data_IF_327724953115
#
_entry.id   IF_327724953115
#
_cell.length_a   1.000
_cell.length_b   1.000
_cell.length_c   1.000
_cell.angle_alpha   90.00
_cell.angle_beta   90.00
_cell.angle_gamma   90.00
#
_symmetry.space_group_name_H-M   'P 1'
#
loop_
_entity.id
_entity.type
_entity.pdbx_description
1 polymer ?
#
# COMPACT_ATOMS: atom_id res chain seq x y z
N UNK A 1 -1.56 9.69 -9.83
CA UNK A 1 -0.70 8.33 -10.43
C UNK A 1 -1.41 7.42 -9.96
N UNK A 2 -0.64 6.90 -8.62
CA UNK A 2 -1.47 5.56 -7.84
C UNK A 2 -2.72 5.70 -7.84
N UNK A 3 -3.67 6.99 -7.22
CA UNK A 3 -5.04 6.37 -7.56
C UNK A 3 -5.38 6.20 -8.79
N UNK A 4 -4.57 6.69 -10.19
CA UNK A 4 -5.38 6.57 -11.51
C UNK A 4 -4.86 5.46 -12.49
N UNK A 5 -4.06 4.17 -11.45
CA UNK A 5 -3.80 2.84 -11.80
C UNK A 5 -2.37 3.39 -12.98
N UNK A 6 -1.32 4.18 -12.49
CA UNK A 6 -0.34 4.27 -13.34
C UNK A 6 0.93 4.47 -12.12
N UNK A 7 1.27 3.51 -12.07
CA UNK A 7 2.22 2.60 -10.73
C UNK A 7 4.07 3.07 -11.00
N UNK A 8 4.06 3.39 -12.89
CA UNK A 8 5.70 3.20 -13.30
C UNK A 8 5.54 4.63 -12.86
N UNK A 9 4.76 5.59 -13.63
CA UNK A 9 4.91 7.02 -13.61
C UNK A 9 4.75 7.73 -12.16
N UNK A 10 4.32 7.01 -11.31
CA UNK A 10 4.55 7.03 -9.94
C UNK A 10 5.39 6.90 -9.09
N UNK A 11 6.13 5.64 -9.46
CA UNK A 11 7.42 5.36 -9.16
C UNK A 11 8.67 6.00 -9.25
N UNK A 12 8.58 6.53 -10.76
CA UNK A 12 9.68 7.77 -11.40
C UNK A 12 9.60 8.55 -10.79
N UNK A 13 8.29 9.51 -10.44
CA UNK A 13 8.43 10.95 -10.06
C UNK A 13 8.67 10.73 -8.88
N UNK A 14 8.61 9.41 -8.00
CA UNK A 14 8.97 9.42 -6.40
C UNK A 14 10.08 8.97 -5.70
N UNK A 15 11.08 8.43 -6.86
CA UNK A 15 12.23 8.17 -6.84
C UNK A 15 13.16 8.79 -6.16
N UNK A 16 13.18 10.36 -6.94
CA UNK A 16 14.40 10.94 -7.00
C UNK A 16 14.08 11.68 -5.40
N UNK A 17 12.79 11.96 -5.11
CA UNK A 17 12.66 12.03 -3.67
C UNK A 17 13.54 10.88 -2.40
N UNK A 18 13.36 9.85 -2.58
CA UNK A 18 13.23 8.50 -1.89
C UNK A 18 14.79 8.70 -1.97
N UNK A 19 15.66 8.39 -3.25
CA UNK A 19 17.21 8.66 -3.20
C UNK A 19 18.10 9.42 -2.99
N UNK A 20 17.06 11.13 -2.79
CA UNK A 20 18.39 12.48 -3.00
C UNK A 20 17.43 13.08 -1.84
N UNK A 21 16.00 13.03 -1.74
CA UNK A 21 15.28 14.09 -0.89
C UNK A 21 16.10 14.51 -0.10
N UNK A 22 15.68 15.10 0.64
CA UNK A 22 15.32 16.00 2.47
C UNK A 22 15.02 14.78 2.96
N UNK A 23 15.53 14.51 4.52
CA UNK A 23 14.83 13.74 5.01
C UNK A 23 13.39 13.30 5.53
N UNK A 24 12.90 14.24 5.42
CA UNK A 24 11.22 14.50 5.98
C UNK A 24 10.35 14.13 4.76
N UNK A 25 11.15 14.82 3.44
CA UNK A 25 10.03 14.48 2.29
C UNK A 25 10.55 12.96 1.66
N UNK A 26 11.68 12.55 1.75
CA UNK A 26 11.85 11.13 1.83
C UNK A 26 10.73 10.25 2.49
N UNK A 27 10.74 10.83 3.85
CA UNK A 27 9.71 9.50 4.89
C UNK A 27 8.61 9.87 4.35
N UNK A 28 7.84 11.04 4.15
CA UNK A 28 6.32 10.68 3.64
C UNK A 28 6.32 10.22 2.69
N UNK A 29 7.45 9.77 1.26
CA UNK A 29 7.12 9.26 0.16
C UNK A 29 7.16 8.00 -0.08
N UNK A 30 8.21 7.42 0.86
CA UNK A 30 8.96 5.51 1.22
C UNK A 30 7.18 4.90 0.78
N UNK A 31 6.54 4.94 1.41
CA UNK A 31 5.25 3.73 1.44
C UNK A 31 4.43 4.36 -0.46
N UNK A 32 4.48 5.56 -0.90
CA UNK A 32 3.92 5.63 -1.98
C UNK A 32 4.73 4.81 -2.92
N UNK A 33 5.97 5.24 -2.80
CA UNK A 33 7.28 4.85 -3.72
C UNK A 33 7.39 3.20 -3.96
N UNK A 34 6.97 2.41 -2.30
CA UNK A 34 7.22 1.14 -2.37
C UNK A 34 6.07 0.79 -3.02
N UNK A 35 4.64 1.34 -2.32
CA UNK A 35 3.90 0.38 -3.56
C UNK A 35 3.60 1.12 -5.39
N UNK A 36 4.21 1.77 -5.49
CA UNK A 36 4.33 1.88 -7.10
C UNK A 36 5.05 1.30 -7.78
N UNK A 37 6.58 0.82 -6.67
CA UNK A 37 7.37 0.16 -7.69
C UNK A 37 7.20 -1.17 -7.46
N UNK A 38 6.14 -1.49 -6.30
CA UNK A 38 5.63 -3.24 -6.20
C UNK A 38 4.97 -2.97 -7.41
N UNK A 39 3.74 -2.47 -7.59
CA UNK A 39 2.10 -2.52 -8.30
C UNK A 39 3.27 -2.41 -9.99
N UNK A 40 4.48 -1.68 -10.44
CA UNK A 40 4.83 -1.56 -11.97
C UNK A 40 5.93 -3.04 -11.69
N UNK A 41 6.05 -3.85 -10.95
CA UNK A 41 6.78 -4.96 -11.23
C UNK A 41 8.30 -4.63 -11.33
N UNK A 42 9.28 -3.45 -10.56
CA UNK A 42 10.05 -3.14 -10.46
C UNK A 42 10.73 -3.38 -9.12
N UNK A 43 10.06 -4.26 -8.23
CA UNK A 43 10.46 -4.75 -7.00
C UNK A 43 11.12 -5.92 -7.14
N UNK A 44 12.32 -6.09 -7.15
CA UNK A 44 13.31 -7.08 -7.35
C UNK A 44 13.12 -8.53 -6.59
N UNK A 45 12.20 -9.47 -6.51
CA UNK A 45 12.57 -10.53 -5.79
C UNK A 45 13.31 -11.17 -5.85
N UNK A 46 13.99 -11.31 -6.98
CA UNK A 46 15.05 -12.33 -7.40
C UNK A 46 16.17 -11.84 -8.37
N UNK A 47 17.42 -11.55 -7.71
CA UNK A 47 18.87 -11.74 -7.95
C UNK A 47 19.37 -10.43 -7.67
N UNK A 48 20.51 -11.30 -6.85
CA UNK A 48 21.39 -10.94 -6.19
C UNK A 48 22.36 -9.50 -6.17
N UNK A 49 21.96 -8.30 -6.27
CA UNK A 49 21.86 -7.07 -6.52
C UNK A 49 20.70 -6.38 -5.14
N UNK A 50 21.18 -5.23 -4.25
CA UNK A 50 20.47 -4.86 -3.35
C UNK A 50 19.17 -4.23 -4.23
N UNK A 51 17.88 -4.22 -3.75
CA UNK A 51 16.66 -3.94 -3.90
C UNK A 51 16.59 -2.45 -3.44
N UNK A 52 16.55 -1.68 -4.08
CA UNK A 52 16.27 -0.31 -3.55
C UNK A 52 15.06 0.13 -3.16
N UNK A 53 13.91 -0.78 -3.15
CA UNK A 53 12.98 -0.70 -2.90
C UNK A 53 12.65 -1.37 -0.97
N UNK A 54 13.67 -2.51 -0.98
CA UNK A 54 13.71 -3.14 0.03
C UNK A 54 14.61 -2.38 1.05
N UNK A 55 15.75 -1.49 0.26
CA UNK A 55 16.52 -0.68 1.46
C UNK A 55 15.71 0.49 1.70
N UNK A 56 15.28 1.22 0.66
CA UNK A 56 13.99 2.33 1.50
C UNK A 56 13.04 1.82 2.48
N UNK A 57 12.51 0.31 2.26
CA UNK A 57 11.69 -0.26 3.62
C UNK A 57 12.43 0.05 4.67
N UNK A 58 14.27 -0.33 4.72
CA UNK A 58 14.96 -0.62 5.95
C UNK A 58 15.17 0.43 6.94
N UNK A 59 15.63 1.82 6.10
CA UNK A 59 15.69 2.82 6.07
C UNK A 59 14.30 3.34 6.71
N UNK A 60 13.17 3.29 6.29
CA UNK A 60 11.67 3.69 6.77
C UNK A 60 11.73 2.77 8.11
N UNK A 61 12.12 1.33 8.15
CA UNK A 61 11.77 0.75 9.68
C UNK A 61 12.83 1.26 11.25
N UNK A 62 14.06 1.77 10.80
CA UNK A 62 15.09 2.41 11.20
C UNK A 62 14.28 4.01 11.74
N UNK A 63 13.52 5.04 11.09
CA UNK A 63 12.68 5.81 11.45
C UNK A 63 11.50 5.60 12.12
N UNK A 64 10.89 4.35 11.39
CA UNK A 64 9.41 3.80 12.39
C UNK A 64 9.83 4.25 14.28
N UNK A 65 11.40 3.53 14.40
CA UNK A 65 11.73 3.18 16.01
C UNK A 65 11.53 5.05 16.38
N UNK A 66 11.44 6.06 15.96
CA UNK A 66 11.79 7.31 16.37
C UNK A 66 10.66 8.17 16.17
N UNK A 67 9.99 7.90 15.40
CA UNK A 67 8.57 9.12 15.30
C UNK A 67 7.69 8.46 16.10
N UNK A 68 6.75 9.39 16.63
CA UNK A 68 5.73 9.65 17.42
C UNK A 68 4.21 9.36 16.67
N UNK A 69 4.69 9.29 15.37
CA UNK A 69 3.14 9.16 14.66
C UNK A 69 2.35 8.11 14.42
N UNK A 70 1.55 7.57 14.93
CA UNK A 70 1.14 6.85 15.02
C UNK A 70 0.62 5.57 13.95
N UNK A 71 0.58 6.25 12.98
CA UNK A 71 0.24 5.99 11.18
C UNK A 71 1.13 5.33 10.73
N UNK A 72 2.86 5.24 11.60
CA UNK A 72 4.15 5.05 10.91
C UNK A 72 3.85 3.56 10.73
N UNK A 73 3.72 2.64 12.06
CA UNK A 73 3.91 1.59 11.96
C UNK A 73 3.37 0.68 11.34
N UNK A 74 1.92 1.48 11.18
CA UNK A 74 0.94 0.95 10.27
C UNK A 74 1.24 0.80 8.58
N UNK A 75 1.75 2.03 8.28
CA UNK A 75 2.10 2.09 7.02
C UNK A 75 3.66 1.55 6.17
N UNK A 76 4.61 0.94 7.39
CA UNK A 76 5.85 0.28 7.64
C UNK A 76 5.33 -1.50 7.19
N UNK A 77 4.31 -1.43 8.15
CA UNK A 77 3.44 -3.06 7.74
C UNK A 77 2.78 -3.21 6.88
N UNK A 78 2.41 -2.27 5.98
CA UNK A 78 1.81 -2.30 4.53
C UNK A 78 3.20 -2.34 3.74
N UNK A 79 3.80 -1.54 3.96
CA UNK A 79 5.62 -1.94 3.02
C UNK A 79 6.02 -3.33 3.25
N UNK A 80 5.90 -3.37 4.28
CA UNK A 80 6.48 -5.09 4.58
C UNK A 80 5.31 -6.33 3.57
N UNK A 81 4.25 -6.21 3.80
CA UNK A 81 2.93 -6.78 3.03
C UNK A 81 3.06 -7.06 1.69
N UNK A 82 3.48 -5.40 0.86
CA UNK A 82 3.68 -5.56 -0.30
C UNK A 82 4.99 -6.47 -0.80
N UNK A 83 5.89 -6.40 0.05
CA UNK A 83 7.37 -7.06 -0.54
C UNK A 83 7.17 -8.65 -0.18
N UNK A 84 6.30 -9.06 0.70
CA UNK A 84 6.20 -10.27 1.40
C UNK A 84 6.10 -11.37 0.30
N UNK A 85 7.01 -12.34 0.74
CA UNK A 85 6.58 -13.62 -0.14
C UNK A 85 5.16 -14.44 0.10
N UNK A 86 4.47 -14.86 -1.05
CA UNK A 86 3.00 -15.30 -1.33
C UNK A 86 2.48 -15.63 -0.30
N UNK A 87 3.09 -16.75 0.56
CA UNK A 87 2.56 -16.99 1.62
C UNK A 87 2.11 -16.64 3.03
N UNK A 88 3.76 -15.39 3.17
CA UNK A 88 3.48 -14.40 4.72
C UNK A 88 2.51 -13.39 3.98
N UNK A 89 2.44 -12.62 3.19
CA UNK A 89 1.99 -11.18 2.56
C UNK A 89 0.04 -10.99 3.43
N UNK A 90 -0.65 -12.46 3.47
CA UNK A 90 -1.53 -11.96 3.75
C UNK A 90 -1.95 -11.90 5.26
N UNK A 91 -1.09 -12.37 5.83
CA UNK A 91 -0.67 -12.15 7.37
C UNK A 91 -0.19 -10.45 7.65
N UNK A 92 1.25 -10.12 6.70
CA UNK A 92 1.38 -8.94 7.15
C UNK A 92 0.63 -7.91 6.60
N UNK A 93 -0.70 -8.19 5.97
CA UNK A 93 -1.69 -7.09 5.82
C UNK A 93 -2.46 -6.87 6.87
N UNK A 94 -2.66 -8.15 7.77
CA UNK A 94 -3.61 -8.19 8.37
C UNK A 94 -2.93 -7.77 10.01
N UNK A 95 -1.64 -7.71 10.28
CA UNK A 95 -0.95 -6.87 10.93
C UNK A 95 -1.42 -5.22 10.34
N UNK A 96 -0.69 -4.78 9.21
CA UNK A 96 -0.64 -3.76 8.69
C UNK A 96 -2.73 -2.94 9.34
N UNK A 97 -3.36 -3.58 9.03
CA UNK A 97 -4.69 -3.45 9.49
C UNK A 97 -4.94 -3.30 11.04
N UNK A 98 -4.45 -4.06 11.82
CA UNK A 98 -4.34 -4.18 13.16
C UNK A 98 -3.32 -2.60 13.89
N UNK A 99 -2.43 -2.75 12.96
CA UNK A 99 -1.83 -1.07 13.46
C UNK A 99 -2.82 0.05 13.40
N UNK A 100 -3.28 -0.05 11.99
CA UNK A 100 -4.68 1.82 11.55
C UNK A 100 -5.51 1.51 12.37
N UNK A 101 -6.07 0.06 13.14
CA UNK A 101 -7.31 0.51 13.70
C UNK A 101 -6.87 0.85 15.43
N UNK A 102 -5.57 0.60 15.58
CA UNK A 102 -5.01 1.44 16.86
C UNK A 102 -4.59 3.04 16.64
N UNK A 103 -4.09 3.51 15.35
CA UNK A 103 -3.32 4.75 14.98
C UNK A 103 -4.74 5.34 14.25
N UNK A 104 -6.02 5.46 13.72
CA UNK A 104 -6.91 5.86 13.17
C UNK A 104 -6.43 6.32 11.91
N UNK A 105 -7.08 7.29 11.22
CA UNK A 105 -6.57 7.53 9.76
C UNK A 105 -7.17 6.63 8.39
N UNK A 106 -8.63 6.74 8.38
CA UNK A 106 -9.58 6.29 7.79
C UNK A 106 -8.37 6.36 6.29
N UNK A 107 -8.18 7.52 5.76
CA UNK A 107 -7.63 7.00 4.38
C UNK A 107 -6.13 5.96 4.05
N UNK A 108 -5.68 6.11 5.21
CA UNK A 108 -4.33 5.04 4.65
C UNK A 108 -4.41 3.71 4.99
N UNK A 109 -5.77 3.50 5.81
CA UNK A 109 -6.57 1.94 6.31
C UNK A 109 -6.93 1.84 4.81
N UNK A 110 -7.93 2.72 4.57
CA UNK A 110 -8.91 2.41 3.28
C UNK A 110 -7.87 1.79 2.21
N UNK A 111 -6.33 2.32 2.05
CA UNK A 111 -5.67 2.15 0.76
C UNK A 111 -4.44 1.05 1.13
N UNK A 112 -4.11 0.55 2.45
CA UNK A 112 -3.96 -0.61 3.15
C UNK A 112 -5.04 -2.12 2.53
N UNK A 113 -6.44 -1.64 2.92
CA UNK A 113 -7.77 -2.60 2.68
C UNK A 113 -7.72 -3.05 0.85
N UNK A 114 -7.77 -1.64 0.24
CA UNK A 114 -7.46 -1.44 -0.95
C UNK A 114 -6.50 -3.29 -1.65
N UNK A 115 -5.04 -2.68 -1.12
CA UNK A 115 -4.17 -3.33 -1.36
C UNK A 115 -4.06 -4.76 -1.27
N UNK A 116 -4.75 -4.75 0.13
CA UNK A 116 -5.14 -6.26 0.55
C UNK A 116 -6.11 -6.75 -0.48
N UNK A 117 -7.14 -6.61 -0.69
CA UNK A 117 -8.61 -6.77 -1.38
C UNK A 117 -8.42 -7.10 -2.93
N UNK A 118 -7.31 -6.40 -3.68
CA UNK A 118 -6.47 -6.49 -4.78
C UNK A 118 -5.15 -7.47 -5.34
N UNK A 119 -4.73 -8.11 -3.94
CA UNK A 119 -3.67 -9.20 -3.63
C UNK A 119 -4.69 -10.45 -3.76
N UNK A 120 -5.73 -9.95 -2.90
CA UNK A 120 -6.66 -11.11 -2.95
C UNK A 120 -7.26 -11.84 -3.97
N UNK A 121 -8.03 -10.76 -4.98
CA UNK A 121 -8.44 -10.95 -6.16
C UNK A 121 -8.14 -11.70 -6.89
N UNK A 122 -6.20 -11.27 -7.09
CA UNK A 122 -5.48 -11.51 -8.24
C UNK A 122 -4.96 -13.03 -7.92
N UNK A 123 -5.23 -13.21 -6.51
CA UNK A 123 -4.68 -15.37 -6.32
C UNK A 123 -6.14 -15.93 -6.47
N UNK A 124 -7.28 -15.40 -7.14
CA UNK A 124 -8.56 -15.82 -7.42
C UNK A 124 -9.89 -16.13 -5.93
N UNK A 125 -8.96 -15.73 -4.87
CA UNK A 125 -10.07 -15.50 -3.52
C UNK A 125 -10.81 -14.46 -3.56
N UNK A 126 -11.18 -13.98 -4.54
CA UNK A 126 -12.95 -13.50 -4.85
C UNK A 126 -13.87 -13.07 -4.09
N UNK A 127 -13.93 -14.15 -2.98
CA UNK A 127 -15.05 -14.00 -2.03
C UNK A 127 -14.79 -13.38 -0.85
N UNK A 128 -13.30 -13.75 -0.34
CA UNK A 128 -12.63 -12.71 0.56
C UNK A 128 -12.14 -11.65 -0.04
N UNK A 129 -11.87 -11.20 -0.68
CA UNK A 129 -11.71 -9.74 -1.30
C UNK A 129 -12.62 -8.53 -1.43
N UNK A 130 -14.06 -8.80 -1.42
CA UNK A 130 -15.18 -8.32 -1.29
C UNK A 130 -15.27 -7.70 -0.04
N UNK A 131 -14.43 -8.05 0.99
CA UNK A 131 -14.99 -6.90 2.50
C UNK A 131 -14.07 -6.10 2.57
N UNK A 132 -12.60 -6.38 2.40
CA UNK A 132 -11.83 -5.46 2.35
C UNK A 132 -11.51 -3.99 0.91
N UNK A 133 -12.16 -4.76 0.17
CA UNK A 133 -12.71 -3.67 -1.04
C UNK A 133 -13.58 -2.70 -1.22
N UNK A 134 -14.80 -3.58 -0.24
CA UNK A 134 -16.27 -2.19 -0.01
C UNK A 134 -15.87 -1.56 1.38
N UNK A 135 -14.83 -1.56 2.30
CA UNK A 135 -14.32 -0.92 3.64
C UNK A 135 -13.37 0.40 2.69
N UNK A 136 -12.60 -0.47 1.84
CA UNK A 136 -11.59 0.63 1.01
C UNK A 136 -12.65 1.37 0.44
N UNK A 137 -13.37 1.09 -0.67
CA UNK A 137 -14.73 2.44 -0.98
C UNK A 137 -15.11 3.02 0.08
N UNK A 138 -15.83 2.68 0.79
CA UNK A 138 -16.82 3.30 1.79
C UNK A 138 -15.41 4.68 2.58
N UNK A 139 -14.38 3.93 3.00
CA UNK A 139 -12.94 4.63 3.78
C UNK A 139 -13.05 5.86 2.32
N UNK A 140 -12.33 5.20 1.18
CA UNK A 140 -12.01 7.18 0.09
C UNK A 140 -13.64 7.44 0.17
N UNK A 141 -14.49 7.21 0.30
CA UNK A 141 -15.59 8.22 0.05
C UNK A 141 -15.90 9.13 1.28
N UNK A 142 -15.77 8.93 2.66
CA UNK A 142 -15.76 9.48 3.75
C UNK A 142 -14.07 10.71 3.67
N UNK A 143 -13.55 9.87 3.35
CA UNK A 143 -12.44 11.20 2.86
C UNK A 143 -12.22 12.03 1.58
N UNK A 144 -13.34 11.78 0.86
CA UNK A 144 -13.43 13.13 0.21
C UNK A 144 -12.34 12.62 -1.38
N UNK A 145 -12.20 11.31 -0.95
CA UNK A 145 -11.03 10.98 -2.37
C UNK A 145 -11.36 10.12 -3.74
N UNK A 146 -12.47 11.20 -4.49
CA UNK A 146 -13.27 10.57 -5.23
C UNK A 146 -11.83 9.16 -6.46
N UNK A 147 -10.89 9.64 -6.82
CA UNK A 147 -9.98 9.18 -7.94
C UNK A 147 -9.90 7.69 -6.64
N UNK A 148 -9.52 7.42 -5.80
CA UNK A 148 -9.28 6.20 -5.16
C UNK A 148 -10.55 5.32 -4.76
N UNK A 149 -11.88 6.03 -4.39
CA UNK A 149 -13.11 5.38 -4.34
C UNK A 149 -13.44 4.72 -5.79
N UNK A 150 -13.10 5.97 -7.04
CA UNK A 150 -13.68 5.16 -8.43
C UNK A 150 -12.45 3.69 -8.54
N UNK A 151 -11.37 3.92 -8.05
CA UNK A 151 -9.98 2.78 -8.17
C UNK A 151 -10.69 1.22 -7.37
N UNK A 152 -11.28 1.70 -6.37
CA UNK A 152 -11.72 0.86 -4.98
C UNK A 152 -12.81 -0.07 -6.02
N UNK A 153 -13.80 0.51 -6.45
CA UNK A 153 -15.31 0.42 -7.39
C UNK A 153 -14.95 -0.59 -7.88
N UNK A 154 -13.80 -0.04 -8.95
CA UNK A 154 -13.37 -0.92 -10.31
C UNK A 154 -12.82 -2.01 -9.83
N UNK A 155 -11.95 -2.67 -8.86
CA UNK A 155 -11.80 -3.45 -7.83
C UNK A 155 -12.58 -4.57 -7.15
N UNK A 156 -13.38 -3.99 -6.39
CA UNK A 156 -14.67 -4.33 -5.86
C UNK A 156 -15.51 -5.23 -7.15
N UNK A 157 -16.08 -4.38 -8.38
CA UNK A 157 -16.92 -4.48 -9.38
C UNK A 157 -15.76 -6.21 -10.31
N UNK A 158 -14.18 -6.14 -10.29
CA UNK A 158 -13.41 -7.36 -10.58
C UNK A 158 -13.72 -8.41 -10.00
N UNK A 159 -14.06 -8.12 -8.59
CA UNK A 159 -14.32 -9.34 -7.66
C UNK A 159 -15.61 -9.52 -7.41
N UNK A 160 -16.42 -9.30 -8.78
CA UNK A 160 -17.86 -9.56 -8.95
C UNK A 160 -18.97 -9.18 -8.50
N UNK A 161 -18.75 -8.47 -7.16
CA UNK A 161 -19.94 -7.74 -6.60
C UNK A 161 -20.75 -6.54 -7.19
N UNK A 162 -21.85 -6.14 -6.72
CA UNK A 162 -22.09 -4.83 -7.37
C UNK A 162 -21.64 -3.51 -6.22
N UNK A 163 -21.72 -2.81 -6.60
CA UNK A 163 -21.09 -1.20 -6.45
C UNK A 163 -22.41 -0.51 -6.11
N UNK A 164 -22.96 -0.56 -4.88
CA UNK A 164 -24.55 0.42 -4.75
C UNK A 164 -24.35 1.44 -4.21
#
# INVERSE_FOLDING_TARGET
DLAAGRPAEAAARLDPLVRRGHFATRMLAVPCYVEASVLAGRAAVRGGGADPVAEAVAEFAVWATRTTDPQVPAQLARCRALLAPESEAAGRYGEALAHHDRAGGDFEQARTRLLFGSWLRRRRRTREAREPLRDALVGFERCGAPAWAARASGELRAAGAAVD
#
